data_IF_535609958073
#
_entry.id   IF_535609958073
#
_cell.length_a   1.000
_cell.length_b   1.000
_cell.length_c   1.000
_cell.angle_alpha   90.00
_cell.angle_beta   90.00
_cell.angle_gamma   90.00
#
_symmetry.space_group_name_H-M   'P 1'
#
loop_
_entity.id
_entity.type
_entity.pdbx_description
1 polymer ?
#
# COMPACT_ATOMS: atom_id res chain seq x y z
N UNK A 1 -12.89 -7.01 23.41
CA UNK A 1 -12.35 -7.12 21.81
C UNK A 1 -13.48 -6.20 21.04
N UNK A 2 -12.76 -5.09 20.46
CA UNK A 2 -13.50 -3.97 19.69
C UNK A 2 -13.63 -4.85 18.52
N UNK A 3 -14.39 -5.30 17.41
CA UNK A 3 -14.24 -5.64 15.93
C UNK A 3 -14.43 -4.50 15.14
N UNK A 4 -13.06 -4.16 14.90
CA UNK A 4 -12.78 -3.34 14.28
C UNK A 4 -13.31 -3.28 12.84
N UNK A 5 -14.72 -3.08 12.15
CA UNK A 5 -14.80 -3.09 10.84
C UNK A 5 -13.73 -2.79 10.16
N UNK A 6 -12.88 -4.35 9.13
CA UNK A 6 -11.83 -3.56 8.05
C UNK A 6 -13.04 -2.76 7.04
N UNK A 7 -12.59 -1.27 7.43
CA UNK A 7 -13.38 -0.58 6.07
C UNK A 7 -11.96 -0.35 5.34
N UNK A 8 -12.66 0.07 4.27
CA UNK A 8 -11.95 0.78 3.23
C UNK A 8 -12.66 1.29 1.91
N UNK A 9 -11.63 2.35 1.43
CA UNK A 9 -12.06 3.10 0.12
C UNK A 9 -11.66 2.85 -0.94
N UNK A 10 -12.46 2.82 -1.66
CA UNK A 10 -12.04 2.49 -3.60
C UNK A 10 -12.04 3.94 -4.03
N UNK A 11 -11.42 4.24 -4.58
CA UNK A 11 -11.70 5.55 -4.86
C UNK A 11 -11.15 5.28 -6.70
N UNK A 12 -11.99 5.62 -8.11
CA UNK A 12 -11.79 5.64 -9.02
C UNK A 12 -11.10 6.62 -9.60
N UNK A 13 -10.20 6.88 -10.55
CA UNK A 13 -9.03 7.86 -10.52
C UNK A 13 -9.70 8.52 -12.49
N UNK A 14 -9.91 9.21 -12.96
CA UNK A 14 -9.87 9.87 -14.43
C UNK A 14 -9.25 9.23 -15.14
N UNK A 15 -7.85 8.99 -14.39
CA UNK A 15 -6.28 8.49 -15.76
C UNK A 15 -7.16 6.66 -16.15
N UNK A 16 -8.16 5.77 -15.58
CA UNK A 16 -8.02 4.32 -15.45
C UNK A 16 -7.81 3.54 -14.23
N UNK A 17 -6.94 4.00 -13.95
CA UNK A 17 -6.69 3.56 -12.41
C UNK A 17 -7.82 3.54 -11.15
N UNK A 18 -7.41 2.43 -10.45
CA UNK A 18 -8.38 2.33 -8.74
C UNK A 18 -7.13 2.55 -7.48
N UNK A 19 -7.59 3.34 -6.99
CA UNK A 19 -6.87 3.35 -5.88
C UNK A 19 -7.86 2.52 -4.34
N UNK A 20 -7.37 1.62 -3.72
CA UNK A 20 -7.56 1.10 -2.96
C UNK A 20 -7.39 0.98 -1.65
N UNK A 21 -7.81 2.31 -0.72
CA UNK A 21 -6.97 2.47 0.88
C UNK A 21 -7.77 1.74 1.84
N UNK A 22 -6.90 1.29 2.88
CA UNK A 22 -6.93 1.50 4.57
C UNK A 22 -8.28 2.40 5.27
N UNK A 23 -9.15 2.31 5.99
CA UNK A 23 -9.36 3.05 6.74
C UNK A 23 -9.78 2.72 8.26
N UNK A 24 -9.24 3.30 8.80
CA UNK A 24 -9.06 2.55 10.06
C UNK A 24 -8.26 2.39 11.17
N UNK A 25 -6.67 2.67 9.96
CA UNK A 25 -5.33 2.75 11.14
C UNK A 25 -4.86 3.85 11.73
N UNK A 26 -5.89 4.94 10.89
CA UNK A 26 -5.93 6.28 12.15
C UNK A 26 -6.91 7.03 12.75
N UNK A 27 -7.57 5.74 12.90
CA UNK A 27 -8.77 6.25 13.88
C UNK A 27 -8.16 6.98 15.08
N UNK A 28 -9.60 8.29 15.01
CA UNK A 28 -8.46 9.30 16.36
C UNK A 28 -9.44 8.73 17.64
N UNK A 29 -10.63 8.19 17.65
CA UNK A 29 -11.43 7.60 18.44
C UNK A 29 -10.65 6.44 19.44
N UNK A 30 -9.57 5.74 18.39
CA UNK A 30 -8.55 4.57 19.39
C UNK A 30 -7.43 4.81 20.14
N UNK A 31 -7.90 4.83 21.81
CA UNK A 31 -6.62 5.09 22.80
C UNK A 31 -6.91 7.10 22.98
N UNK A 32 -7.98 7.35 22.37
CA UNK A 32 -7.75 8.58 23.38
C UNK A 32 -7.41 8.42 24.94
N UNK A 33 -6.23 9.19 25.22
CA UNK A 33 -5.75 9.19 26.87
C UNK A 33 -6.66 10.89 27.21
N UNK A 34 -6.65 10.73 28.32
CA UNK A 34 -6.87 11.91 29.06
C UNK A 34 -5.85 12.65 29.41
N UNK A 35 -4.75 12.96 28.24
CA UNK A 35 -3.21 13.58 28.72
C UNK A 35 -3.00 14.32 27.66
N UNK A 36 -2.33 15.18 27.31
CA UNK A 36 -1.63 15.86 25.97
C UNK A 36 -0.71 14.84 25.04
N UNK A 37 -1.29 15.08 23.90
CA UNK A 37 -0.80 14.36 23.31
C UNK A 37 -1.00 13.19 21.66
N UNK A 38 -2.67 13.28 22.21
CA UNK A 38 -2.89 12.33 21.36
C UNK A 38 -2.96 12.50 19.90
N UNK A 39 -2.64 11.60 18.92
CA UNK A 39 -2.41 11.43 17.78
C UNK A 39 -3.69 10.54 16.97
N UNK A 40 -3.59 10.63 15.88
CA UNK A 40 -4.61 9.59 14.90
C UNK A 40 -4.62 8.36 15.12
N UNK A 41 -4.65 6.97 15.88
CA UNK A 41 -4.14 6.12 15.51
C UNK A 41 -3.05 5.26 15.35
N UNK A 42 -2.41 4.97 14.28
CA UNK A 42 -1.23 4.91 13.99
C UNK A 42 -0.70 5.84 13.22
N UNK A 43 -1.74 6.60 12.81
CA UNK A 43 -1.12 7.66 12.08
C UNK A 43 -0.40 7.51 10.58
N UNK A 44 -1.43 6.71 9.97
CA UNK A 44 -0.77 6.01 8.77
C UNK A 44 -1.85 5.46 8.53
N UNK A 45 -2.13 5.66 6.86
CA UNK A 45 -2.67 4.63 5.76
C UNK A 45 -2.28 3.89 5.08
N UNK A 46 -2.12 3.04 4.65
CA UNK A 46 -2.19 2.09 3.35
C UNK A 46 -3.04 2.33 2.12
N UNK A 47 -2.21 1.69 0.83
CA UNK A 47 -3.08 2.22 -0.46
C UNK A 47 -2.16 1.53 -1.25
N UNK A 48 -3.16 0.92 -2.25
CA UNK A 48 -2.60 0.06 -3.07
C UNK A 48 -3.24 1.09 -4.89
N UNK A 49 -2.61 1.43 -5.61
CA UNK A 49 -3.49 1.80 -6.71
C UNK A 49 -2.57 0.42 -7.96
N UNK A 50 -4.12 0.32 -8.73
CA UNK A 50 -4.17 -1.04 -9.59
C UNK A 50 -4.43 -0.23 -10.99
N UNK A 51 -4.58 -0.98 -11.76
CA UNK A 51 -5.49 -0.53 -13.11
C UNK A 51 -6.74 -1.66 -12.83
N UNK A 52 -7.80 -0.28 -13.43
CA UNK A 52 -9.42 -0.50 -13.24
C UNK A 52 -9.74 -1.60 -13.85
N UNK A 53 -9.46 -2.38 -14.81
CA UNK A 53 -9.76 -3.94 -15.50
C UNK A 53 -9.09 -4.67 -14.69
N UNK A 54 -8.19 -4.58 -13.61
CA UNK A 54 -7.47 -5.82 -13.25
C UNK A 54 -8.64 -5.72 -11.57
N UNK A 55 -9.50 -5.21 -11.39
CA UNK A 55 -10.76 -5.11 -10.29
C UNK A 55 -11.77 -5.28 -10.52
N UNK A 56 -12.47 -6.06 -9.50
CA UNK A 56 -13.93 -6.19 -9.35
C UNK A 56 -14.86 -5.42 -9.56
N UNK A 57 -15.86 -5.12 -9.95
CA UNK A 57 -16.82 -4.24 -10.10
C UNK A 57 -17.65 -4.12 -8.47
N UNK A 58 -17.87 -5.01 -8.11
CA UNK A 58 -18.15 -4.85 -6.55
C UNK A 58 -18.17 -4.79 -5.82
N UNK A 59 -17.91 -4.03 -4.48
CA UNK A 59 -16.76 -3.75 -3.27
C UNK A 59 -17.36 -5.48 -2.60
N UNK A 60 -18.66 -6.50 -2.89
CA UNK A 60 -18.17 -7.94 -2.16
C UNK A 60 -16.79 -8.41 -3.04
N UNK A 61 -16.87 -8.57 -4.43
CA UNK A 61 -16.13 -9.04 -5.24
C UNK A 61 -14.27 -8.42 -4.93
N UNK A 62 -14.48 -7.23 -4.97
CA UNK A 62 -13.09 -6.57 -4.61
C UNK A 62 -12.44 -6.93 -3.22
N UNK A 63 -13.58 -7.39 -2.02
CA UNK A 63 -12.63 -8.07 -0.67
C UNK A 63 -12.00 -9.48 -1.13
N UNK A 64 -12.65 -10.14 -2.25
CA UNK A 64 -12.12 -11.08 -2.69
C UNK A 64 -10.74 -11.08 -3.85
N UNK A 65 -10.26 -9.90 -3.83
CA UNK A 65 -9.04 -9.95 -4.98
C UNK A 65 -7.94 -9.69 -4.43
N UNK A 66 -7.23 -10.43 -4.24
CA UNK A 66 -5.50 -9.77 -4.38
C UNK A 66 -5.13 -8.25 -3.97
N UNK A 67 -5.72 -7.21 -4.34
CA UNK A 67 -5.08 -6.26 -4.09
C UNK A 67 -6.08 -5.58 -3.02
N UNK A 68 -7.21 -6.41 -2.24
CA UNK A 68 -7.81 -5.90 -0.82
C UNK A 68 -6.96 -7.11 -0.10
N UNK A 69 -6.97 -8.11 -0.48
CA UNK A 69 -5.99 -9.49 0.39
C UNK A 69 -4.64 -8.81 1.04
N UNK A 70 -4.23 -8.47 0.35
CA UNK A 70 -2.54 -7.76 0.01
C UNK A 70 -2.96 -6.39 0.84
N UNK A 71 -3.79 -5.50 0.89
CA UNK A 71 -4.04 -4.08 1.75
C UNK A 71 -4.20 -4.65 3.17
N UNK A 72 -5.26 -5.77 3.29
CA UNK A 72 -5.68 -6.21 4.28
C UNK A 72 -4.64 -6.90 5.43
N UNK A 73 -3.74 -7.65 4.72
CA UNK A 73 -2.74 -8.82 5.60
C UNK A 73 -1.40 -7.71 6.12
N UNK A 74 -1.56 -6.82 4.93
CA UNK A 74 -0.33 -5.30 5.26
C UNK A 74 -0.64 -4.32 6.56
N UNK A 75 -1.80 -4.39 6.64
CA UNK A 75 -2.45 -3.12 7.41
C UNK A 75 -2.57 -4.27 8.92
N UNK A 76 -2.80 -5.31 9.08
CA UNK A 76 -3.16 -6.45 10.11
C UNK A 76 -1.28 -6.24 10.28
N UNK A 77 -0.42 -6.65 9.58
CA UNK A 77 0.79 -6.63 10.24
C UNK A 77 1.36 -5.86 11.04
N UNK A 78 1.18 -4.80 9.92
CA UNK A 78 1.54 -2.77 10.50
C UNK A 78 0.59 -2.44 12.44
N UNK A 79 -0.55 -3.34 12.15
CA UNK A 79 -0.79 -2.67 13.66
C UNK A 79 -0.92 -4.00 14.77
N UNK A 80 -0.32 -5.17 13.86
CA UNK A 80 0.20 -6.03 14.75
C UNK A 80 1.45 -5.31 15.74
N UNK A 81 2.38 -5.42 15.27
CA UNK A 81 4.02 -4.71 15.31
C UNK A 81 3.73 -3.40 16.17
N UNK A 82 3.05 -2.76 16.76
CA UNK A 82 3.63 -1.55 17.33
C UNK A 82 4.16 -0.49 16.73
N UNK A 83 4.28 0.97 16.80
CA UNK A 83 5.26 1.74 16.05
C UNK A 83 5.46 1.78 15.33
N UNK A 84 4.50 1.12 13.76
CA UNK A 84 4.92 0.56 12.39
C UNK A 84 5.26 2.12 11.75
N UNK A 85 4.72 3.65 12.56
CA UNK A 85 4.96 4.67 12.07
C UNK A 85 6.21 5.22 12.26
N UNK A 86 7.24 5.19 13.85
CA UNK A 86 8.01 5.57 13.41
C UNK A 86 9.27 4.31 12.90
N UNK A 87 8.64 3.27 12.60
CA UNK A 87 9.66 2.65 11.68
C UNK A 87 9.47 2.90 10.13
N UNK A 88 8.49 3.42 10.10
CA UNK A 88 8.02 4.19 8.33
C UNK A 88 9.18 5.46 8.08
N UNK A 89 8.62 6.19 9.14
CA UNK A 89 9.69 7.40 9.27
C UNK A 89 11.05 7.29 9.25
N UNK A 90 11.64 6.40 9.98
CA UNK A 90 13.40 6.10 9.92
C UNK A 90 13.30 5.62 8.47
N UNK A 91 12.89 4.24 8.20
CA UNK A 91 13.33 3.69 7.12
C UNK A 91 13.48 3.86 5.93
N UNK A 92 11.88 4.92 5.25
CA UNK A 92 11.03 5.39 4.29
C UNK A 92 10.84 4.19 3.56
N UNK A 93 11.49 3.06 3.40
CA UNK A 93 11.08 1.58 2.71
C UNK A 93 11.22 0.74 3.78
N UNK A 94 9.90 -0.13 3.36
CA UNK A 94 9.75 -1.13 4.20
C UNK A 94 9.52 -2.50 3.27
N UNK A 95 9.68 -3.50 3.10
CA UNK A 95 9.16 -4.88 2.91
C UNK A 95 9.04 -5.77 3.14
N UNK A 96 7.76 -6.59 2.68
CA UNK A 96 7.19 -8.07 3.54
C UNK A 96 6.70 -9.18 2.25
N UNK A 97 6.28 -9.68 3.09
CA UNK A 97 5.96 -11.25 2.47
C UNK A 97 4.60 -11.41 3.15
N UNK A 98 3.28 -11.46 2.64
CA UNK A 98 2.22 -11.58 3.25
C UNK A 98 1.91 -12.85 2.78
N UNK A 99 1.07 -13.21 3.83
CA UNK A 99 0.53 -15.12 3.85
C UNK A 99 -0.70 -14.58 3.60
N UNK A 100 -1.17 -15.92 3.10
CA UNK A 100 -2.82 -16.27 2.97
C UNK A 100 -3.26 -15.24 1.50
N UNK A 101 -2.15 -14.20 0.90
CA UNK A 101 -3.07 -13.67 -0.47
C UNK A 101 -2.60 -14.67 -1.79
N UNK A 102 -1.74 -15.57 -1.37
CA UNK A 102 -1.76 -16.47 -2.79
C UNK A 102 -3.02 -16.74 -2.96
N UNK A 103 -4.10 -17.08 -2.42
CA UNK A 103 -5.42 -17.64 -2.68
C UNK A 103 -6.25 -16.84 -3.17
N UNK A 104 -6.01 -15.76 -3.63
CA UNK A 104 -6.35 -14.19 -3.84
C UNK A 104 -5.77 -14.04 -5.28
N UNK A 105 -4.45 -14.71 -5.87
CA UNK A 105 -3.32 -14.30 -6.94
C UNK A 105 -4.04 -15.69 -8.16
N UNK A 106 -4.51 -15.37 -8.81
CA UNK A 106 -4.74 -16.30 -10.08
C UNK A 106 -3.55 -17.11 -10.43
N UNK A 107 -4.23 -18.59 -10.38
CA UNK A 107 -2.72 -19.74 -10.57
C UNK A 107 -1.95 -18.81 -12.01
N UNK A 108 -2.24 -18.51 -12.87
CA UNK A 108 -1.26 -18.16 -13.71
C UNK A 108 -0.22 -17.14 -13.33
N UNK A 109 -0.35 -16.90 -12.33
CA UNK A 109 0.67 -15.70 -11.73
C UNK A 109 1.43 -16.05 -10.36
N UNK A 110 0.56 -17.52 -10.43
CA UNK A 110 1.92 -17.68 -9.10
C UNK A 110 3.14 -18.22 -9.49
N UNK A 111 3.68 -18.34 -10.14
CA UNK A 111 4.83 -18.47 -10.71
C UNK A 111 5.57 -17.13 -10.55
N UNK A 112 5.04 -16.24 -10.76
CA UNK A 112 5.66 -14.77 -11.09
C UNK A 112 5.21 -14.22 -9.41
N UNK A 113 4.35 -14.44 -8.97
CA UNK A 113 4.28 -13.31 -7.30
C UNK A 113 4.13 -14.41 -5.82
N UNK A 114 4.09 -15.74 -6.49
CA UNK A 114 3.87 -16.57 -4.99
C UNK A 114 5.25 -17.66 -4.58
N UNK A 115 5.76 -17.26 -3.34
CA UNK A 115 6.83 -17.57 -3.06
C UNK A 115 6.48 -19.13 -3.08
N UNK A 116 7.94 -19.80 -2.57
CA UNK A 116 7.61 -21.08 -2.52
C UNK A 116 7.07 -22.01 -1.13
N UNK A 117 6.63 -20.67 0.04
CA UNK A 117 6.06 -20.65 0.95
C UNK A 117 4.98 -20.29 1.03
N UNK A 118 4.22 -20.11 0.03
CA UNK A 118 2.91 -19.63 -0.54
C UNK A 118 2.51 -18.18 0.03
N UNK A 119 3.58 -16.98 -0.32
CA UNK A 119 3.76 -15.56 0.38
C UNK A 119 3.94 -14.79 -0.81
N UNK A 120 3.11 -13.80 -0.80
CA UNK A 120 2.98 -12.51 -2.01
C UNK A 120 4.29 -11.26 -0.85
N UNK A 121 5.23 -10.43 -2.08
CA UNK A 121 6.18 -10.04 -1.58
C UNK A 121 5.58 -8.41 -2.11
N UNK A 122 5.21 -7.65 -1.27
CA UNK A 122 4.93 -6.26 -0.84
C UNK A 122 6.73 -4.82 -0.67
N UNK A 123 6.64 -4.25 -1.52
CA UNK A 123 7.98 -2.78 -0.86
C UNK A 123 6.52 -1.67 -0.29
N UNK A 124 7.12 -1.16 0.39
CA UNK A 124 6.12 0.19 1.00
C UNK A 124 6.46 1.23 0.95
N UNK A 125 6.02 2.37 0.74
CA UNK A 125 6.39 3.49 1.77
C UNK A 125 7.11 4.14 -0.16
N UNK A 126 6.57 3.67 -1.23
CA UNK A 126 7.41 4.36 -2.49
C UNK A 126 6.50 5.63 -2.42
N UNK A 127 7.42 6.27 -2.89
CA UNK A 127 7.00 7.99 -2.92
C UNK A 127 6.67 8.26 -4.43
N UNK A 128 5.18 8.57 -5.31
CA UNK A 128 5.08 9.12 -6.58
C UNK A 128 5.82 10.47 -6.52
N UNK A 129 7.28 9.98 -7.26
CA UNK A 129 7.50 10.93 -7.86
C UNK A 129 6.67 12.45 -8.27
N UNK A 130 7.49 13.49 -7.90
CA UNK A 130 6.59 14.75 -7.93
C UNK A 130 5.97 15.02 -9.67
N UNK A 131 4.18 14.23 -9.19
CA UNK A 131 3.76 14.91 -10.63
C UNK A 131 3.27 16.19 -10.01
N UNK A 132 3.78 17.55 -10.45
CA UNK A 132 3.34 18.82 -10.83
C UNK A 132 1.60 18.62 -10.40
N UNK A 133 1.30 19.52 -9.99
CA UNK A 133 0.20 19.99 -10.18
C UNK A 133 -0.01 20.74 -11.21
N UNK A 134 -1.19 20.42 -12.65
CA UNK A 134 -0.45 21.56 -13.75
C UNK A 134 -1.36 22.22 -13.44
N UNK A 135 -0.45 23.50 -14.06
CA UNK A 135 -0.95 25.02 -13.52
C UNK A 135 -2.13 25.14 -14.16
N UNK A 136 -3.14 24.34 -15.01
CA UNK A 136 -4.58 24.64 -14.84
C UNK A 136 -5.44 23.94 -13.61
N UNK A 137 -5.02 23.61 -12.83
CA UNK A 137 -5.60 23.32 -11.61
C UNK A 137 -6.04 21.90 -11.61
N UNK A 138 -5.76 21.15 -12.78
CA UNK A 138 -6.58 19.61 -13.01
C UNK A 138 -5.81 18.72 -11.95
N UNK A 139 -6.59 17.99 -11.09
CA UNK A 139 -6.11 16.96 -10.42
C UNK A 139 -6.15 15.13 -11.25
N UNK A 140 -6.59 15.30 -11.67
CA UNK A 140 -7.21 14.27 -12.92
C UNK A 140 -5.92 13.86 -13.15
N UNK A 141 -4.94 13.51 -12.75
CA UNK A 141 -3.65 13.17 -12.67
C UNK A 141 -2.70 13.41 -12.15
N UNK A 142 -3.06 13.75 -10.84
CA UNK A 142 -2.15 14.62 -9.78
C UNK A 142 -1.61 12.48 -8.90
N UNK A 143 -0.52 13.05 -8.54
CA UNK A 143 -0.10 12.01 -7.67
C UNK A 143 -0.73 11.67 -6.38
N UNK A 144 -0.49 10.32 -5.79
CA UNK A 144 -1.19 10.79 -4.43
C UNK A 144 -0.58 11.11 -3.54
N UNK A 145 -0.85 12.07 -2.59
CA UNK A 145 -0.59 12.90 -1.37
C UNK A 145 0.56 12.13 -0.15
N UNK A 146 1.49 12.50 0.13
CA UNK A 146 2.14 11.86 1.06
C UNK A 146 1.49 11.96 2.54
N UNK A 147 0.40 12.85 2.47
CA UNK A 147 -0.16 12.80 4.04
C UNK A 147 -1.17 13.68 3.98
N UNK A 148 -2.26 13.20 4.41
CA UNK A 148 -3.48 14.11 5.13
C UNK A 148 -3.24 14.58 5.86
N UNK A 149 -3.85 16.26 5.51
CA UNK A 149 -3.73 17.22 6.56
C UNK A 149 -5.14 18.03 6.62
N UNK A 150 -5.02 18.49 7.90
CA UNK A 150 -6.62 18.56 8.68
C UNK A 150 -7.38 17.76 9.10
N UNK A 151 -6.70 16.16 9.44
CA UNK A 151 -7.44 15.02 10.15
C UNK A 151 -7.68 15.89 11.97
N UNK A 152 -8.46 15.09 12.39
CA UNK A 152 -8.82 15.74 13.63
C UNK A 152 -8.02 15.61 14.87
N UNK A 153 -6.53 14.69 14.96
CA UNK A 153 -5.74 15.31 15.83
C UNK A 153 -4.53 15.50 15.49
N UNK A 154 -3.86 14.69 14.65
CA UNK A 154 -3.23 14.97 13.20
C UNK A 154 -2.61 14.24 12.51
N UNK A 155 -1.97 14.74 11.75
CA UNK A 155 -1.23 14.77 10.12
C UNK A 155 -1.58 13.23 9.89
N UNK A 156 -2.02 12.18 8.55
CA UNK A 156 -2.04 10.79 8.76
C UNK A 156 -1.16 10.28 7.55
N UNK A 157 -0.12 9.98 7.71
CA UNK A 157 0.87 9.62 5.88
C UNK A 157 0.18 8.31 5.40
N UNK A 158 0.51 8.78 4.31
CA UNK A 158 -0.12 7.56 3.67
C UNK A 158 0.72 6.82 2.26
N UNK A 159 1.04 5.53 2.80
CA UNK A 159 2.15 4.71 2.30
C UNK A 159 1.35 3.74 1.52
N UNK A 160 2.26 3.92 -0.01
CA UNK A 160 1.71 2.63 -1.17
C UNK A 160 2.68 1.45 -0.41
N UNK A 161 1.56 0.68 -1.08
CA UNK A 161 1.95 -0.92 -0.83
C UNK A 161 1.90 -1.39 -2.82
N UNK A 162 3.33 -1.80 -2.78
CA UNK A 162 3.60 -1.78 -4.21
C UNK A 162 3.78 -3.89 -4.58
N UNK A 163 3.33 -4.08 -4.97
CA UNK A 163 3.03 -5.94 -5.36
C UNK A 163 4.50 -5.91 -5.86
N UNK A 164 5.33 -7.06 -5.47
CA UNK A 164 6.86 -7.24 -6.39
C UNK A 164 6.73 -8.47 -7.24
N UNK A 165 7.43 -8.90 -8.57
CA UNK A 165 7.89 -9.72 -8.75
C UNK A 165 8.58 -10.83 -7.64
N UNK A 166 8.47 -12.44 -8.04
CA UNK A 166 9.79 -13.37 -7.11
C UNK A 166 11.03 -12.54 -7.88
N UNK A 167 11.37 -12.30 -8.60
CA UNK A 167 12.42 -12.33 -8.71
C UNK A 167 13.03 -10.73 -8.30
N UNK A 168 12.36 -9.46 -8.38
CA UNK A 168 11.99 -8.20 -7.30
C UNK A 168 11.94 -8.12 -5.87
N UNK A 169 11.48 -9.72 -5.06
CA UNK A 169 11.44 -9.78 -3.67
C UNK A 169 12.80 -10.61 -3.69
N UNK A 170 13.79 -11.50 -4.42
CA UNK A 170 14.70 -12.33 -4.14
C UNK A 170 15.77 -11.14 -4.23
N UNK A 171 15.85 -9.60 -4.87
CA UNK A 171 16.97 -8.62 -4.85
C UNK A 171 16.43 -8.11 -3.46
N UNK A 172 15.32 -7.92 -2.83
CA UNK A 172 15.64 -7.28 -1.65
C UNK A 172 15.91 -8.82 -0.16
N UNK A 173 15.28 -10.16 -0.51
CA UNK A 173 15.93 -10.89 0.48
C UNK A 173 17.71 -11.01 0.36
N UNK A 174 18.25 -10.94 -1.09
CA UNK A 174 19.56 -11.06 -1.45
C UNK A 174 20.07 -9.92 -0.66
N UNK A 175 19.79 -8.43 -1.03
CA UNK A 175 20.70 -7.37 -0.56
C UNK A 175 19.64 -6.46 0.33
N UNK A 176 19.05 -6.63 1.29
CA UNK A 176 18.01 -6.44 2.63
C UNK A 176 17.83 -4.79 1.86
N UNK A 177 18.37 -3.51 2.70
CA UNK A 177 18.03 -2.29 2.35
C UNK A 177 18.58 -1.74 0.85
N UNK A 178 19.66 -2.72 0.76
CA UNK A 178 20.57 -1.74 -0.79
C UNK A 178 18.83 -2.46 -2.06
N UNK A 179 18.50 -3.57 -1.82
CA UNK A 179 17.69 -4.49 -2.53
C UNK A 179 16.42 -3.23 -2.92
N UNK A 180 15.82 -3.14 -1.80
CA UNK A 180 14.22 -1.69 -1.81
C UNK A 180 14.94 -0.50 -2.11
N UNK A 181 16.13 -0.27 -2.30
CA UNK A 181 16.80 1.13 -2.34
C UNK A 181 16.57 1.11 -4.30
N UNK A 182 17.82 -0.19 -4.38
CA UNK A 182 17.46 -0.52 -6.09
C UNK A 182 16.03 -0.42 -6.95
N UNK A 183 15.26 -1.09 -5.92
CA UNK A 183 13.76 -0.96 -6.75
C UNK A 183 13.14 0.13 -6.43
N UNK A 184 13.44 0.88 -5.65
CA UNK A 184 12.55 2.06 -5.37
C UNK A 184 13.06 3.06 -6.51
N UNK A 185 13.94 3.24 -6.35
CA UNK A 185 14.73 4.07 -7.97
C UNK A 185 14.48 3.59 -9.21
N UNK A 186 14.22 2.21 -9.48
CA UNK A 186 13.27 1.53 -10.58
C UNK A 186 11.95 1.49 -10.69
N UNK A 187 11.06 1.95 -9.56
CA UNK A 187 10.26 2.38 -9.15
C UNK A 187 10.01 3.56 -9.33
N UNK A 188 10.89 4.62 -9.97
CA UNK A 188 10.62 5.50 -10.14
C UNK A 188 10.11 6.52 -11.32
N UNK A 189 9.26 7.47 -11.46
CA UNK A 189 9.14 7.35 -12.88
C UNK A 189 7.07 7.27 -12.96
N UNK A 190 6.36 7.82 -14.13
CA UNK A 190 5.19 7.82 -13.85
C UNK A 190 4.56 6.36 -14.15
N UNK A 191 3.54 6.19 -13.44
CA UNK A 191 2.72 5.38 -13.75
C UNK A 191 3.56 3.78 -12.97
N UNK A 192 4.68 3.96 -12.80
CA UNK A 192 5.98 2.62 -12.43
C UNK A 192 5.36 2.31 -11.19
N UNK A 193 4.63 2.84 -10.40
CA UNK A 193 4.11 2.16 -8.56
C UNK A 193 2.66 1.71 -8.67
N UNK A 194 2.08 1.57 -10.11
CA UNK A 194 1.07 0.83 -10.48
C UNK A 194 1.25 -0.40 -10.10
N UNK A 195 0.57 -1.33 -9.02
CA UNK A 195 0.30 -2.56 -9.00
C UNK A 195 -0.89 -3.28 -9.44
N UNK A 196 0.13 -4.42 -10.28
CA UNK A 196 -0.63 -5.32 -11.46
C UNK A 196 0.13 -6.35 -11.63
N UNK A 197 -0.62 -7.46 -12.08
CA UNK A 197 -0.31 -9.36 -12.27
C UNK A 197 0.16 -8.98 -13.48
N UNK A 198 0.13 -8.19 -14.87
CA UNK A 198 0.20 -8.12 -16.43
C UNK A 198 1.62 -7.83 -16.15
N UNK A 199 2.64 -7.11 -15.00
CA UNK A 199 3.39 -5.82 -15.27
C UNK A 199 4.55 -6.82 -15.60
N UNK A 200 5.59 -6.80 -15.74
CA UNK A 200 6.62 -7.56 -15.64
C UNK A 200 7.44 -6.93 -15.16
N UNK A 201 8.75 -7.40 -14.35
CA UNK A 201 9.85 -7.09 -13.32
C UNK A 201 10.58 -5.95 -13.77
N UNK A 202 10.75 -5.01 -13.18
CA UNK A 202 11.62 -4.12 -13.02
C UNK A 202 13.16 -4.20 -12.97
N UNK A 203 13.53 -5.56 -12.61
CA UNK A 203 14.96 -6.16 -12.78
C UNK A 203 15.00 -6.47 -14.28
#
# INVERSE_FOLDING_TARGET
MSRRKAAFRVVRRPNGNVIIASDGLSDPFDDITLGDGNVNGFGLEFFIETPADELPDTVLDIKKAWQFQLLFTVSQLAAGHGGIRAIMDDMKLLSTEAEGVNEAIPEAHHTTHVNAAGRVGALLGLKAGTSSIPEDGSTSGASVPDKIAGMPLTEVSLVNIKLLTLVELKLITDRGAEGRRKLSELFAGPGRQLSSLHRPSVI
#
